data_IF_868135131886
#
_entry.id   IF_868135131886
#
_cell.length_a   1.000
_cell.length_b   1.000
_cell.length_c   1.000
_cell.angle_alpha   90.00
_cell.angle_beta   90.00
_cell.angle_gamma   90.00
#
_symmetry.space_group_name_H-M   'P 1'
#
loop_
_entity.id
_entity.type
_entity.pdbx_description
1 polymer ?
#
# COMPACT_ATOMS: atom_id res chain seq x y z
N UNK A 1 21.90 -0.30 2.18
CA UNK A 1 20.35 1.30 2.90
C UNK A 1 19.28 0.40 2.21
N UNK A 2 18.56 -0.50 2.91
CA UNK A 2 17.84 -1.22 2.45
C UNK A 2 16.53 -0.77 3.43
N UNK A 3 16.30 0.65 3.21
CA UNK A 3 14.92 1.31 3.95
C UNK A 3 13.57 0.98 2.78
N UNK A 4 14.30 1.19 1.68
CA UNK A 4 12.69 1.15 0.44
C UNK A 4 12.98 -0.50 -0.69
N UNK A 5 12.30 -1.23 0.03
CA UNK A 5 12.56 -2.86 -0.47
C UNK A 5 11.49 -2.57 -1.55
N UNK A 6 11.49 -3.66 -2.42
CA UNK A 6 10.51 -3.49 -3.98
C UNK A 6 9.21 -3.57 -3.29
N UNK A 7 8.82 -3.95 -2.64
CA UNK A 7 7.28 -4.46 -2.17
C UNK A 7 7.18 -2.71 -1.75
N UNK A 8 7.55 -2.00 -1.15
CA UNK A 8 7.60 -0.52 -1.11
C UNK A 8 7.26 0.36 -2.38
N UNK A 9 7.84 0.30 -3.28
CA UNK A 9 7.94 1.01 -4.85
C UNK A 9 6.30 0.07 -5.30
N UNK A 10 6.27 -0.99 -4.87
CA UNK A 10 5.10 -0.99 -5.39
C UNK A 10 3.85 -0.75 -4.91
N UNK A 11 4.10 -0.55 -3.62
CA UNK A 11 2.49 0.29 -2.79
C UNK A 11 2.46 1.49 -3.03
N UNK A 12 3.95 2.26 -3.46
CA UNK A 12 4.00 3.68 -4.16
C UNK A 12 3.63 3.61 -5.16
N UNK A 13 3.78 2.68 -6.41
CA UNK A 13 2.84 2.67 -7.78
C UNK A 13 1.47 2.59 -7.85
N UNK A 14 1.39 1.97 -6.94
CA UNK A 14 -0.41 1.17 -6.55
C UNK A 14 -1.39 2.33 -6.16
N UNK A 15 -0.40 3.17 -4.71
CA UNK A 15 -1.41 4.39 -4.14
C UNK A 15 -1.16 5.60 -5.03
N UNK A 16 -0.25 5.74 -5.97
CA UNK A 16 -0.12 6.76 -7.05
C UNK A 16 -1.25 6.83 -7.93
N UNK A 17 -1.49 5.60 -8.58
CA UNK A 17 -2.45 5.03 -9.56
C UNK A 17 -4.10 5.71 -8.41
N UNK A 18 -3.83 5.11 -7.27
CA UNK A 18 -5.57 5.33 -6.89
C UNK A 18 -6.23 7.30 -6.23
N UNK A 19 -4.14 7.65 -6.45
CA UNK A 19 -4.59 8.88 -5.64
C UNK A 19 -4.83 9.81 -7.36
N UNK A 20 -4.37 9.36 -8.14
CA UNK A 20 -4.65 10.18 -9.68
C UNK A 20 -6.45 10.51 -9.88
N UNK A 21 -6.74 9.16 -9.32
CA UNK A 21 -8.35 8.79 -9.70
C UNK A 21 -9.38 9.04 -8.27
N UNK A 22 -9.37 10.21 -7.72
CA UNK A 22 -9.89 10.86 -6.44
C UNK A 22 -11.18 10.14 -6.42
N UNK A 23 -11.73 8.95 -5.44
CA UNK A 23 -13.09 8.34 -5.45
C UNK A 23 -13.26 7.30 -5.96
N UNK A 24 -12.72 7.16 -7.06
CA UNK A 24 -12.94 6.03 -8.60
C UNK A 24 -12.37 4.89 -7.70
N UNK A 25 -13.25 3.55 -7.45
CA UNK A 25 -12.64 2.11 -7.25
C UNK A 25 -11.75 1.87 -8.73
N UNK A 26 -10.19 0.90 -8.48
CA UNK A 26 -9.97 0.01 -9.20
C UNK A 26 -9.40 -0.78 -8.91
N UNK A 27 -9.80 -1.83 -10.05
CA UNK A 27 -9.32 -3.17 -9.80
C UNK A 27 -7.86 -3.32 -9.71
N UNK A 28 -7.43 -4.51 -8.39
CA UNK A 28 -6.13 -4.65 -8.64
C UNK A 28 -5.20 -5.54 -9.80
N UNK A 29 -6.00 -5.92 -10.85
CA UNK A 29 -5.71 -6.10 -11.77
C UNK A 29 -5.08 -5.53 -12.58
N UNK A 30 -6.35 -4.15 -13.01
CA UNK A 30 -6.28 -2.82 -13.77
C UNK A 30 -4.65 -2.45 -12.96
N UNK A 31 -4.62 -1.78 -11.57
CA UNK A 31 -3.41 -1.26 -10.65
C UNK A 31 -2.11 -2.37 -10.81
N UNK A 32 -2.14 -3.38 -11.05
CA UNK A 32 -1.26 -4.36 -11.83
C UNK A 32 -0.56 -3.98 -12.48
N UNK A 33 -1.64 -3.64 -14.06
CA UNK A 33 -0.83 -3.39 -15.27
C UNK A 33 -0.26 -2.43 -15.40
N UNK A 34 -1.40 -1.26 -15.07
CA UNK A 34 -0.79 0.24 -15.36
C UNK A 34 0.61 0.27 -14.55
N UNK A 35 0.56 -0.21 -13.24
CA UNK A 35 1.69 -0.08 -12.32
C UNK A 35 2.92 -0.84 -12.46
N UNK A 36 2.83 -1.52 -13.40
CA UNK A 36 3.59 -2.59 -14.08
C UNK A 36 4.47 -3.54 -12.62
N UNK A 37 3.71 -4.12 -11.97
CA UNK A 37 3.44 -4.75 -10.53
C UNK A 37 2.97 -6.07 -10.97
N UNK A 38 3.68 -7.33 -10.56
CA UNK A 38 3.28 -8.41 -10.68
C UNK A 38 1.74 -8.74 -9.79
N UNK A 39 0.28 -9.18 -10.67
CA UNK A 39 -0.85 -9.12 -10.04
C UNK A 39 -0.70 -9.65 -8.87
N UNK A 40 -0.01 -10.93 -8.77
CA UNK A 40 0.04 -11.43 -7.03
C UNK A 40 0.76 -10.56 -5.72
N UNK A 41 1.70 -9.62 -6.37
CA UNK A 41 2.18 -8.81 -5.32
C UNK A 41 0.79 -7.78 -5.43
N UNK A 42 0.60 -7.45 -6.17
CA UNK A 42 -0.20 -6.24 -6.02
C UNK A 42 -1.78 -6.45 -5.07
N UNK A 43 -1.86 -7.74 -5.50
CA UNK A 43 -3.12 -8.45 -4.63
C UNK A 43 -2.87 -8.38 -3.30
N UNK A 44 -1.85 -9.01 -2.63
CA UNK A 44 -0.85 -8.98 -1.22
C UNK A 44 -0.66 -8.07 -0.65
N UNK A 45 -0.06 -6.63 -1.64
CA UNK A 45 -0.35 -5.49 -1.54
C UNK A 45 -1.43 -4.55 -1.28
N UNK A 46 -2.37 -4.41 -1.95
CA UNK A 46 -3.99 -3.68 -1.56
C UNK A 46 -4.41 -4.58 -0.68
N UNK A 47 -4.33 -6.06 0.28
CA UNK A 47 -4.42 -6.08 0.57
C UNK A 47 -4.29 -5.77 2.04
N UNK A 48 -2.85 -5.60 2.38
CA UNK A 48 -1.96 -4.71 3.78
C UNK A 48 -2.22 -3.27 3.08
N UNK A 49 -2.43 -3.24 2.63
CA UNK A 49 -2.96 -1.44 2.57
C UNK A 49 -4.42 -1.38 3.33
N UNK A 50 -5.25 -2.72 2.45
CA UNK A 50 -6.72 -2.35 3.13
C UNK A 50 -6.55 -2.39 4.46
N UNK A 51 -5.52 -3.51 5.31
CA UNK A 51 -6.08 -4.16 6.56
C UNK A 51 -5.34 -2.79 7.67
N UNK A 52 -4.72 -2.27 6.83
CA UNK A 52 -3.97 -0.61 7.49
C UNK A 52 -4.92 0.41 7.25
N UNK A 53 -6.14 0.26 6.93
CA UNK A 53 -6.90 1.55 6.81
C UNK A 53 -6.64 2.81 5.38
N UNK A 54 -5.32 2.31 4.63
CA UNK A 54 -4.94 3.20 3.67
C UNK A 54 -5.99 3.16 2.62
N UNK A 55 -6.37 1.97 2.39
CA UNK A 55 -7.67 1.72 0.89
C UNK A 55 -8.85 1.39 1.80
N UNK A 56 -9.88 1.69 0.70
CA UNK A 56 -11.06 0.54 1.02
C UNK A 56 -11.55 -0.19 0.29
N UNK A 57 -12.12 -1.48 0.13
CA UNK A 57 -12.54 -1.99 -0.94
C UNK A 57 -13.79 -1.62 -1.16
N UNK A 58 -13.65 -1.90 -2.60
CA UNK A 58 -15.83 -1.84 -3.65
C UNK A 58 -15.72 -3.16 -3.76
N UNK A 59 -16.95 -3.39 -3.63
CA UNK A 59 -17.27 -4.29 -3.87
C UNK A 59 -18.34 -4.53 -5.33
N UNK A 60 -18.77 -5.65 -5.97
CA UNK A 60 -19.43 -5.23 -7.46
C UNK A 60 -18.63 -5.71 -8.33
N UNK A 61 -19.13 -5.25 -9.86
CA UNK A 61 -18.61 -5.78 -11.23
C UNK A 61 -17.75 -4.51 -11.57
N UNK A 62 -17.81 -3.71 -11.04
CA UNK A 62 -16.47 -2.11 -11.23
C UNK A 62 -16.12 -2.19 -9.67
N UNK A 63 -15.97 -2.67 -8.89
CA UNK A 63 -15.31 -2.83 -7.68
C UNK A 63 -13.74 -3.02 -7.68
N UNK A 64 -13.28 -3.02 -6.32
CA UNK A 64 -11.70 -2.61 -6.21
C UNK A 64 -11.18 -2.32 -5.33
N UNK A 65 -10.43 -0.93 -5.49
CA UNK A 65 -10.03 -0.53 -4.66
C UNK A 65 -10.06 1.23 -4.54
N UNK A 66 -10.03 1.72 -3.76
CA UNK A 66 -9.51 3.33 -3.71
C UNK A 66 -9.19 4.06 -2.41
N UNK A 67 -8.43 5.10 -2.65
CA UNK A 67 -7.79 5.36 -1.19
C UNK A 67 -9.27 5.93 0.21
N UNK A 68 -8.90 5.34 0.86
CA UNK A 68 -9.39 5.71 1.97
C UNK A 68 -9.50 7.02 2.77
N UNK A 69 -8.60 7.53 2.19
CA UNK A 69 -8.26 9.39 2.54
C UNK A 69 -7.76 10.04 1.73
N UNK A 70 -8.02 11.26 1.32
CA UNK A 70 -7.07 11.89 0.32
C UNK A 70 -5.47 11.71 0.89
N UNK A 71 -4.89 11.87 -0.35
CA UNK A 71 -3.52 11.37 -0.48
C UNK A 71 -2.36 12.42 -0.07
N UNK A 72 -2.83 13.77 0.55
CA UNK A 72 -2.37 14.67 1.66
C UNK A 72 -1.93 14.41 2.67
N UNK A 73 -3.09 13.46 3.15
CA UNK A 73 -3.34 12.67 4.47
C UNK A 73 -2.12 11.46 4.42
N UNK A 74 -1.70 11.09 3.81
CA UNK A 74 -1.23 9.11 3.06
C UNK A 74 0.50 9.35 3.47
N UNK A 75 0.75 9.21 4.45
CA UNK A 75 2.14 8.96 5.00
C UNK A 75 3.56 8.06 4.33
N UNK A 76 4.18 8.45 4.26
CA UNK A 76 5.30 7.65 3.65
C UNK A 76 5.64 6.35 4.77
N UNK A 77 5.61 6.92 6.07
CA UNK A 77 5.88 5.98 7.19
C UNK A 77 4.67 4.84 7.03
N UNK A 78 3.45 5.60 6.89
CA UNK A 78 2.34 4.57 7.10
C UNK A 78 2.55 3.43 5.58
N UNK A 79 3.02 3.67 4.87
CA UNK A 79 3.23 3.00 3.55
C UNK A 79 4.27 2.11 4.29
N UNK A 80 5.31 1.89 4.67
CA UNK A 80 6.25 1.68 4.89
C UNK A 80 5.86 0.58 5.55
N UNK A 81 4.99 1.02 6.81
CA UNK A 81 4.73 -0.13 7.79
C UNK A 81 3.66 -1.10 7.49
N UNK A 82 2.67 -0.58 6.60
CA UNK A 82 1.72 -1.49 6.14
C UNK A 82 2.17 -2.55 5.15
N UNK A 83 3.23 -2.56 4.88
CA UNK A 83 4.41 -3.41 3.85
C UNK A 83 5.67 -4.62 4.31
N UNK A 84 6.41 -3.37 5.03
CA UNK A 84 7.31 -3.71 6.10
C UNK A 84 7.25 -4.56 6.88
N UNK A 85 6.12 -3.69 7.52
CA UNK A 85 5.93 -3.95 9.38
C UNK A 85 6.57 -2.89 9.92
N UNK A 86 6.54 -2.61 11.47
CA UNK A 86 7.14 -1.15 12.42
C UNK A 86 8.56 -1.27 11.96
N UNK A 87 8.51 0.31 11.64
CA UNK A 87 10.18 0.69 11.98
C UNK A 87 10.62 0.82 12.75
N UNK A 88 12.15 -0.02 12.74
CA UNK A 88 12.58 0.06 14.20
C UNK A 88 14.09 0.93 13.90
N UNK A 89 14.22 2.05 13.91
CA UNK A 89 15.37 2.58 13.49
C UNK A 89 16.35 2.27 14.66
N UNK A 90 16.70 1.77 15.94
CA UNK A 90 17.90 0.88 16.61
C UNK A 90 17.43 0.01 17.25
N UNK A 91 17.66 -1.45 17.10
CA UNK A 91 17.50 -2.25 17.77
C UNK A 91 18.14 -2.80 19.49
N UNK A 92 19.11 -1.62 19.62
CA UNK A 92 19.52 -1.61 21.35
C UNK A 92 18.56 -0.90 22.12
N UNK A 93 17.66 0.18 21.38
CA UNK A 93 17.19 1.03 22.35
C UNK A 93 15.64 0.95 22.43
N UNK A 94 15.07 0.04 21.69
CA UNK A 94 13.95 -0.92 22.04
C UNK A 94 14.28 -2.07 21.75
N UNK A 95 15.14 -2.57 22.77
CA UNK A 95 15.20 -4.37 23.46
C UNK A 95 14.31 -4.95 23.02
N UNK A 96 13.63 -5.94 22.11
CA UNK A 96 12.41 -6.89 22.36
C UNK A 96 13.42 -8.20 22.94
N UNK A 97 13.33 -8.15 24.38
CA UNK A 97 13.74 -8.77 25.35
C UNK A 97 12.43 -9.84 25.69
N UNK A 98 12.62 -10.43 24.67
CA UNK A 98 11.44 -11.96 24.74
C UNK A 98 11.27 -12.50 23.26
#
# INVERSE_FOLDING_TARGET
MDFLRQHTDYAFRLLVALAQAPGKAISSRTLASEGSVPYQFASKIMQKLHEQGLVESVMGPFGGFRLARTAEKVTLLEIIEAVQGQVVVNTCLLGQDT
#
